data_IF_725348917663
#
_entry.id   IF_725348917663
#
_cell.length_a   1.000
_cell.length_b   1.000
_cell.length_c   1.000
_cell.angle_alpha   90.00
_cell.angle_beta   90.00
_cell.angle_gamma   90.00
#
_symmetry.space_group_name_H-M   'P 1'
#
loop_
_entity.id
_entity.type
_entity.pdbx_description
1 polymer ?
#
# COMPACT_ATOMS: atom_id res chain seq x y z
N UNK A 1 0.70 7.63 -41.86
CA UNK A 1 0.00 6.57 -40.76
C UNK A 1 -1.51 6.73 -40.66
N UNK A 2 -1.86 5.17 -41.56
CA UNK A 2 -2.86 5.61 -42.15
C UNK A 2 -3.89 5.19 -40.51
N UNK A 3 -5.15 4.94 -41.05
CA UNK A 3 -6.20 4.89 -39.88
C UNK A 3 -6.24 3.95 -39.01
N UNK A 4 -5.98 2.72 -39.58
CA UNK A 4 -5.61 1.42 -38.98
C UNK A 4 -4.23 1.69 -37.86
N UNK A 5 -3.94 1.75 -38.56
CA UNK A 5 -2.57 1.92 -37.75
C UNK A 5 -2.64 2.89 -35.85
N UNK A 6 -3.77 3.77 -36.18
CA UNK A 6 -3.68 4.52 -35.07
C UNK A 6 -4.77 3.91 -34.21
N UNK A 7 -5.74 3.36 -34.65
CA UNK A 7 -6.76 2.60 -34.03
C UNK A 7 -5.94 1.18 -33.31
N UNK A 8 -4.73 0.57 -33.83
CA UNK A 8 -4.14 -0.63 -33.06
C UNK A 8 -3.34 0.08 -32.30
N UNK A 9 -2.82 0.84 -32.35
CA UNK A 9 -1.71 1.73 -31.66
C UNK A 9 -2.48 2.10 -30.13
N UNK A 10 -3.76 2.91 -30.17
CA UNK A 10 -4.64 3.27 -29.25
C UNK A 10 -4.80 1.84 -28.01
N UNK A 11 -5.53 0.94 -29.12
CA UNK A 11 -5.83 -0.52 -27.93
C UNK A 11 -4.71 -1.13 -27.66
N UNK A 12 -3.41 -1.15 -28.31
CA UNK A 12 -2.40 -1.60 -27.40
C UNK A 12 -1.95 -1.07 -26.31
N UNK A 13 -1.91 0.40 -26.45
CA UNK A 13 -1.76 1.31 -25.44
C UNK A 13 -2.49 1.24 -24.17
N UNK A 14 -3.92 1.30 -24.13
CA UNK A 14 -5.16 0.91 -23.59
C UNK A 14 -4.73 -0.57 -22.90
N UNK A 15 -4.30 -1.53 -23.38
CA UNK A 15 -4.23 -2.68 -22.96
C UNK A 15 -3.05 -3.14 -22.17
N UNK A 16 -1.99 -2.41 -22.59
CA UNK A 16 -0.90 -1.99 -21.48
C UNK A 16 -1.66 -1.28 -19.90
N UNK A 17 -1.96 -0.22 -20.55
CA UNK A 17 -2.08 0.95 -19.40
C UNK A 17 -3.27 0.23 -18.23
N UNK A 18 -4.29 -1.11 -18.86
CA UNK A 18 -4.76 -1.69 -18.12
C UNK A 18 -4.44 -3.03 -17.31
N UNK A 19 -2.94 -3.50 -17.90
CA UNK A 19 -2.43 -4.40 -16.92
C UNK A 19 -1.87 -3.95 -16.00
N UNK A 20 -0.96 -2.28 -16.40
CA UNK A 20 -0.11 -1.88 -15.22
C UNK A 20 -1.05 -1.79 -14.15
N UNK A 21 -2.78 -1.14 -14.47
CA UNK A 21 -3.05 -1.20 -13.06
C UNK A 21 -2.90 -1.88 -12.09
N UNK A 22 -3.71 -3.47 -12.99
CA UNK A 22 -4.00 -4.62 -12.19
C UNK A 22 -2.87 -5.25 -11.70
N UNK A 23 -1.53 -4.98 -12.22
CA UNK A 23 -0.26 -5.40 -11.32
C UNK A 23 -0.07 -4.81 -10.22
N UNK A 24 -0.44 -3.78 -9.92
CA UNK A 24 0.19 -2.44 -9.07
C UNK A 24 -0.59 -2.55 -7.84
N UNK A 25 0.07 -3.08 -6.76
CA UNK A 25 -0.92 -3.80 -5.80
C UNK A 25 -1.55 -1.98 -4.78
N UNK A 26 -2.83 -2.11 -4.96
CA UNK A 26 -3.36 -0.61 -4.35
C UNK A 26 -2.79 -0.43 -2.46
N UNK A 27 -2.80 0.74 -2.75
CA UNK A 27 -2.84 1.88 -0.94
C UNK A 27 -3.63 1.27 -0.45
N UNK A 28 -3.88 1.08 0.80
CA UNK A 28 -5.09 1.10 1.57
C UNK A 28 -4.88 1.90 2.99
N UNK A 29 -5.92 2.33 3.54
CA UNK A 29 -6.09 2.99 4.59
C UNK A 29 -6.50 1.88 5.99
N UNK A 30 -5.09 1.86 6.48
CA UNK A 30 -5.53 1.22 8.10
C UNK A 30 -5.59 1.95 9.54
N UNK A 31 -6.50 1.65 9.81
CA UNK A 31 -7.00 1.69 11.21
C UNK A 31 -5.70 0.71 12.17
N UNK A 32 -5.10 1.14 12.78
CA UNK A 32 -4.54 0.40 13.54
C UNK A 32 -3.65 0.96 15.40
N UNK A 33 -4.23 0.11 16.20
CA UNK A 33 -4.42 0.06 17.85
C UNK A 33 -2.32 -0.42 18.18
N UNK A 34 -2.15 0.48 19.53
CA UNK A 34 -1.27 0.02 20.25
C UNK A 34 -1.48 0.99 21.43
N UNK A 35 -1.63 0.05 22.44
CA UNK A 35 -1.44 0.75 24.03
C UNK A 35 -2.84 2.04 24.08
N UNK A 36 -3.97 1.21 23.70
CA UNK A 36 -5.58 1.67 23.69
C UNK A 36 -5.04 3.76 22.96
N UNK A 37 -3.86 3.62 22.14
CA UNK A 37 -3.83 4.74 21.10
C UNK A 37 -3.96 4.59 19.66
N UNK A 38 -5.03 5.10 18.63
CA UNK A 38 -5.57 4.60 17.92
C UNK A 38 -5.40 5.19 16.83
N UNK A 39 -4.52 4.56 15.53
CA UNK A 39 -3.63 5.67 14.86
C UNK A 39 -4.72 4.94 13.41
N UNK A 40 -3.94 5.93 12.46
CA UNK A 40 -4.63 5.45 10.87
C UNK A 40 -3.41 5.80 9.97
N UNK A 41 -3.10 5.39 8.98
CA UNK A 41 -1.86 5.34 8.10
C UNK A 41 -2.59 4.28 7.15
N UNK A 42 -1.44 5.24 5.96
CA UNK A 42 -1.78 4.44 4.67
C UNK A 42 -0.86 3.51 4.09
N UNK A 43 -1.60 2.26 4.15
CA UNK A 43 -0.61 1.23 3.79
C UNK A 43 -0.17 0.92 2.16
N UNK A 44 0.91 0.79 2.14
CA UNK A 44 1.23 0.25 0.53
C UNK A 44 1.92 -0.65 0.38
N UNK A 45 0.94 -2.41 0.09
CA UNK A 45 1.54 -3.42 0.10
C UNK A 45 2.98 -4.09 -0.67
N UNK A 46 3.34 -2.87 -1.64
CA UNK A 46 3.93 -3.14 -2.39
C UNK A 46 4.23 -4.31 -3.23
N UNK A 47 4.86 -4.68 -4.38
CA UNK A 47 5.50 -5.72 -5.00
C UNK A 47 5.63 -7.36 -4.47
N UNK A 48 6.60 -6.97 -3.28
CA UNK A 48 6.96 -8.34 -3.18
C UNK A 48 7.06 -9.07 -1.51
N UNK A 49 5.48 -8.81 -0.95
CA UNK A 49 5.05 -8.25 0.67
C UNK A 49 6.14 -7.45 1.19
N UNK A 50 6.85 -6.19 1.48
CA UNK A 50 8.01 -5.79 1.77
C UNK A 50 6.67 -4.56 1.23
N UNK A 51 6.13 -4.08 2.44
CA UNK A 51 4.65 -2.92 2.47
C UNK A 51 5.40 -1.65 3.12
N UNK A 52 4.43 -0.94 3.18
CA UNK A 52 5.54 0.97 4.03
C UNK A 52 4.09 1.40 4.11
N UNK A 53 4.19 2.05 5.08
CA UNK A 53 3.31 3.06 5.30
C UNK A 53 3.98 4.19 4.51
N UNK A 54 3.12 5.13 3.76
CA UNK A 54 3.22 6.28 3.00
C UNK A 54 3.64 7.87 3.98
N UNK A 55 2.75 7.29 4.86
CA UNK A 55 2.37 8.40 5.92
C UNK A 55 3.63 8.27 7.24
N UNK A 56 4.35 7.41 6.89
CA UNK A 56 5.60 7.35 8.53
C UNK A 56 6.58 6.73 7.74
N UNK A 57 7.68 6.88 8.67
CA UNK A 57 9.18 6.57 8.02
C UNK A 57 9.20 5.14 8.91
N UNK A 58 8.90 4.40 8.36
CA UNK A 58 9.47 3.20 8.36
C UNK A 58 10.17 2.37 7.88
N UNK A 59 11.02 1.40 8.41
CA UNK A 59 12.58 0.87 6.87
C UNK A 59 11.43 -0.31 6.70
N UNK A 60 10.34 -1.40 7.38
CA UNK A 60 10.10 -1.95 6.81
C UNK A 60 8.19 -2.45 7.26
N UNK A 61 7.92 -2.76 6.67
CA UNK A 61 5.63 -2.82 7.03
C UNK A 61 5.37 -4.11 6.04
N UNK A 62 4.78 -4.98 7.42
CA UNK A 62 4.20 -5.54 7.11
C UNK A 62 2.93 -6.49 7.62
N UNK A 63 1.57 -6.38 6.81
CA UNK A 63 0.57 -6.81 7.88
C UNK A 63 0.19 -8.55 7.66
N UNK A 64 0.08 -9.32 8.90
CA UNK A 64 -0.03 -10.17 9.15
C UNK A 64 -1.24 -10.65 9.29
N UNK A 65 -1.64 -11.63 8.13
CA UNK A 65 -3.42 -11.49 7.48
C UNK A 65 -3.87 -12.77 8.74
N UNK A 66 -3.17 -13.91 9.18
CA UNK A 66 -3.60 -14.21 9.75
C UNK A 66 -3.52 -13.99 11.65
N UNK A 67 -2.66 -13.16 12.07
CA UNK A 67 -2.98 -12.49 13.42
C UNK A 67 -3.62 -11.26 13.22
N UNK A 68 -3.57 -10.57 12.15
CA UNK A 68 -4.16 -9.28 11.91
C UNK A 68 -3.53 -8.19 12.41
N UNK A 69 -2.12 -8.59 12.60
CA UNK A 69 -1.08 -7.56 13.42
C UNK A 69 -0.23 -6.76 12.05
N UNK A 70 0.08 -4.79 12.44
CA UNK A 70 0.93 -4.70 11.40
C UNK A 70 2.02 -4.88 12.16
N UNK A 71 2.94 -5.36 11.86
CA UNK A 71 4.78 -5.22 11.93
C UNK A 71 5.14 -4.15 11.18
N UNK A 72 5.90 -2.96 11.97
CA UNK A 72 6.48 -1.92 11.46
C UNK A 72 7.93 -1.95 12.01
N UNK A 73 9.13 -1.71 11.53
CA UNK A 73 10.29 -2.04 11.72
C UNK A 73 10.70 -0.30 11.44
N UNK A 74 11.94 0.16 12.19
CA UNK A 74 12.81 1.02 11.78
C UNK A 74 14.34 0.76 12.08
N UNK A 75 15.23 0.72 11.12
CA UNK A 75 16.66 0.56 11.53
C UNK A 75 17.21 1.84 12.02
N UNK A 76 17.86 1.41 12.77
CA UNK A 76 18.74 2.40 13.51
C UNK A 76 20.53 1.99 13.20
N UNK A 77 21.22 3.19 13.70
CA UNK A 77 22.55 2.64 13.52
C UNK A 77 22.92 1.40 14.61
N UNK A 78 21.97 1.16 15.15
CA UNK A 78 22.80 0.01 16.22
C UNK A 78 21.66 -1.23 16.04
N UNK A 79 21.26 -1.43 15.04
CA UNK A 79 19.88 -2.11 15.03
C UNK A 79 18.99 -2.00 14.68
N UNK A 80 17.88 -3.02 13.98
CA UNK A 80 16.50 -3.09 13.83
C UNK A 80 15.42 -3.15 14.87
N UNK A 81 14.59 -2.01 15.43
CA UNK A 81 13.83 -2.18 16.54
C UNK A 81 12.28 -2.72 15.85
N UNK A 82 11.51 -3.40 15.85
CA UNK A 82 10.40 -3.86 15.57
C UNK A 82 9.11 -3.72 16.19
N UNK A 83 7.94 -2.86 15.85
CA UNK A 83 6.52 -3.10 16.93
C UNK A 83 5.46 -3.52 16.03
N UNK A 84 5.29 -4.36 17.06
CA UNK A 84 3.46 -4.57 16.76
C UNK A 84 2.36 -3.70 16.82
N UNK A 85 1.27 -3.50 15.92
CA UNK A 85 0.24 -2.97 15.82
C UNK A 85 -1.06 -3.85 15.84
N UNK A 86 -2.09 -3.59 16.27
CA UNK A 86 -3.54 -4.51 16.41
C UNK A 86 -4.51 -3.47 14.66
N UNK A 87 -4.12 -4.10 13.67
CA UNK A 87 -5.04 -3.80 12.39
C UNK A 87 -7.00 -3.60 13.39
N UNK A 88 -7.43 -2.75 13.59
CA UNK A 88 -8.81 -2.88 13.67
C UNK A 88 -9.94 -2.92 12.30
N UNK A 89 -8.95 -1.83 11.58
CA UNK A 89 -10.17 -1.87 10.02
C UNK A 89 -8.96 -1.90 8.99
N UNK A 90 -9.48 -2.26 7.80
CA UNK A 90 -8.72 -1.91 6.64
C UNK A 90 -9.60 -1.29 5.38
N UNK A 91 -9.45 -0.36 5.14
CA UNK A 91 -10.34 0.75 3.85
C UNK A 91 -9.40 0.39 3.18
N UNK A 92 -10.39 0.55 1.72
CA UNK A 92 -9.53 0.50 -0.02
C UNK A 92 -9.69 2.14 -0.14
N UNK A 93 -8.88 2.14 -1.68
CA UNK A 93 -8.77 3.20 -1.70
C UNK A 93 -9.57 4.52 -1.52
N UNK A 94 -11.00 4.53 -1.78
CA UNK A 94 -11.58 5.47 -1.39
C UNK A 94 -11.61 6.41 -0.22
N UNK A 95 -11.21 5.79 0.98
CA UNK A 95 -11.17 6.27 1.96
C UNK A 95 -9.21 6.81 2.23
N UNK A 96 -8.94 6.17 0.97
CA UNK A 96 -7.15 6.77 1.15
C UNK A 96 -7.59 7.85 0.44
N UNK A 97 -8.07 8.33 -0.51
CA UNK A 97 -8.30 9.75 -1.51
C UNK A 97 -8.90 10.55 -0.04
N UNK A 98 -10.02 10.33 0.75
CA UNK A 98 -10.73 11.08 1.55
C UNK A 98 -9.76 11.46 2.83
N UNK A 99 -9.04 10.86 3.12
CA UNK A 99 -7.81 11.11 4.54
C UNK A 99 -6.50 11.79 3.47
N UNK A 100 -6.77 11.97 2.25
CA UNK A 100 -5.70 13.15 1.89
C UNK A 100 -6.30 14.46 1.49
N UNK A 101 -7.67 14.64 0.98
CA UNK A 101 -8.44 15.58 0.80
C UNK A 101 -8.95 16.72 2.36
#
# INVERSE_FOLDING_TARGET
>A
MNKAQYVTLTLVTFCILLLAVTLVPMPQLLTYERANIVSKGIYWPGFHGKGQLLDARASFVKVDQKTNNLHVCHSFKHGETCQHYRVMETQGIPAVILHLL
#
